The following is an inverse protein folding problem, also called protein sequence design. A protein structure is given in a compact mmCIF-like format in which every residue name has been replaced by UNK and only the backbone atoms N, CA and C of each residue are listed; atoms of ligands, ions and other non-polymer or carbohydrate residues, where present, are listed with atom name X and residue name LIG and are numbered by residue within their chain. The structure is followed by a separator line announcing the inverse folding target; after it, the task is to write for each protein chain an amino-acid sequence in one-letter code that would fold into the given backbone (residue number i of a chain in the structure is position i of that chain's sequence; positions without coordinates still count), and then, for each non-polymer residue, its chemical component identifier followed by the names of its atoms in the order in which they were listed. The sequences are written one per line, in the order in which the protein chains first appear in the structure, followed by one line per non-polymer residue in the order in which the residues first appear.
data_IF_725084633685
#
_entry.id   IF_725084633685
#
_cell.length_a   1.000
_cell.length_b   1.000
_cell.length_c   1.000
_cell.angle_alpha   90.00
_cell.angle_beta   90.00
_cell.angle_gamma   90.00
#
_symmetry.space_group_name_H-M   'P 1'
#
loop_
_entity.id
_entity.type
_entity.pdbx_description
1 polymer ?
#
# COMPACT_ATOMS: atom_id res chain seq x y z
N UNK A 1 0.48 -23.31 -6.34
CA UNK A 1 1.94 -22.33 -6.74
C UNK A 1 2.86 -23.02 -6.18
N UNK A 2 4.35 -23.34 -6.67
CA UNK A 2 5.28 -24.43 -6.12
C UNK A 2 6.18 -23.08 -5.22
N UNK A 3 6.52 -23.65 -3.88
CA UNK A 3 7.12 -22.81 -2.89
C UNK A 3 8.23 -21.50 -3.99
N UNK A 4 8.86 -22.05 -4.55
CA UNK A 4 9.82 -21.31 -5.45
C UNK A 4 9.13 -19.93 -6.02
N UNK A 5 7.86 -19.96 -6.75
CA UNK A 5 7.10 -19.29 -7.30
C UNK A 5 6.59 -18.06 -6.27
N UNK A 6 5.91 -19.20 -5.20
CA UNK A 6 5.54 -18.01 -3.83
C UNK A 6 6.37 -17.19 -3.47
N UNK A 7 7.47 -17.25 -2.83
CA UNK A 7 8.65 -16.59 -2.34
C UNK A 7 8.94 -15.59 -3.51
N UNK A 8 8.85 -15.40 -4.91
CA UNK A 8 8.80 -14.51 -5.97
C UNK A 8 7.68 -13.91 -6.24
N UNK A 9 6.56 -14.21 -6.34
CA UNK A 9 5.30 -13.48 -6.39
C UNK A 9 4.00 -13.52 -5.61
N UNK A 10 4.42 -13.61 -4.73
CA UNK A 10 3.02 -13.55 -3.47
C UNK A 10 3.12 -12.13 -3.16
N UNK A 11 1.79 -11.45 -2.86
CA UNK A 11 2.15 -9.82 -2.12
C UNK A 11 2.45 -9.07 -3.38
N UNK A 12 2.88 -8.91 -4.37
CA UNK A 12 3.12 -8.00 -5.54
C UNK A 12 2.25 -8.49 -6.98
N UNK A 13 1.95 -7.59 -7.59
CA UNK A 13 1.40 -8.39 -9.00
C UNK A 13 2.17 -6.84 -9.88
N UNK A 14 2.56 -6.55 -9.74
CA UNK A 14 3.48 -5.12 -10.40
C UNK A 14 2.85 -3.39 -9.91
N UNK A 15 3.13 -2.59 -9.87
CA UNK A 15 2.88 -1.40 -9.88
C UNK A 15 1.75 -0.72 -10.78
N UNK A 16 0.30 -0.68 -10.41
CA UNK A 16 -0.24 -0.47 -10.75
C UNK A 16 -0.32 1.43 -11.74
N UNK A 17 0.53 1.94 -11.62
CA UNK A 17 0.45 3.32 -11.57
C UNK A 17 1.83 3.62 -13.10
N UNK A 18 2.66 2.69 -12.89
CA UNK A 18 4.12 2.66 -13.61
C UNK A 18 4.52 0.99 -14.38
N UNK A 19 3.67 0.37 -13.92
CA UNK A 19 4.11 -0.61 -14.26
C UNK A 19 5.65 -1.39 -14.12
N UNK A 20 5.91 -1.09 -12.93
CA UNK A 20 7.02 -1.72 -12.53
C UNK A 20 7.38 -2.97 -11.94
N UNK A 21 8.27 -3.67 -12.46
CA UNK A 21 7.80 -4.97 -11.78
C UNK A 21 8.55 -5.56 -10.50
N UNK A 22 9.51 -4.71 -10.08
CA UNK A 22 9.76 -4.46 -8.87
C UNK A 22 9.03 -3.64 -7.47
N UNK A 23 9.11 -3.87 -6.35
CA UNK A 23 8.55 -3.13 -5.46
C UNK A 23 9.07 -1.82 -5.14
N UNK A 24 7.96 -0.86 -5.47
CA UNK A 24 8.69 0.64 -4.67
C UNK A 24 9.12 1.17 -3.73
N UNK A 25 10.35 1.77 -3.28
CA UNK A 25 10.51 2.13 -2.12
C UNK A 25 10.22 3.73 -1.66
N UNK A 26 8.76 3.40 -0.78
CA UNK A 26 7.68 4.34 -0.63
C UNK A 26 8.71 5.13 0.58
N UNK A 27 9.85 5.92 0.77
CA UNK A 27 10.56 6.79 1.24
C UNK A 27 9.62 7.94 1.77
N UNK A 28 8.31 7.72 2.33
CA UNK A 28 7.44 8.73 3.09
C UNK A 28 7.54 8.35 4.69
N UNK A 29 7.33 9.70 5.32
CA UNK A 29 6.30 9.61 6.51
C UNK A 29 5.04 9.29 6.85
N UNK A 30 4.67 10.14 5.79
CA UNK A 30 2.79 10.16 5.77
C UNK A 30 2.29 9.84 4.24
N UNK A 31 1.40 9.83 4.17
CA UNK A 31 0.20 9.89 3.00
C UNK A 31 -1.16 10.92 3.15
N UNK A 32 -1.06 11.05 1.79
CA UNK A 32 -2.56 12.49 1.79
C UNK A 32 -3.68 11.96 1.68
N UNK A 33 -4.91 12.67 2.31
CA UNK A 33 -6.12 12.11 2.41
C UNK A 33 -6.45 13.01 0.90
N UNK A 34 -7.92 11.83 0.21
CA UNK A 34 -8.42 12.52 -1.05
C UNK A 34 -9.25 13.71 -0.66
N UNK A 35 -10.07 13.57 0.62
CA UNK A 35 -10.86 14.72 1.43
C UNK A 35 -10.88 14.35 3.01
N UNK A 36 -11.08 15.33 3.87
CA UNK A 36 -11.49 15.04 4.87
C UNK A 36 -12.36 14.14 5.36
N UNK A 37 -12.95 13.30 4.65
CA UNK A 37 -14.43 12.28 5.15
C UNK A 37 -13.22 10.57 4.96
N UNK A 38 -12.59 11.26 3.95
CA UNK A 38 -11.55 10.44 3.62
C UNK A 38 -10.33 9.22 4.82
N UNK A 39 -10.18 10.71 5.30
CA UNK A 39 -9.26 10.43 6.77
C UNK A 39 -9.60 10.04 8.43
N UNK A 40 -11.43 11.19 8.23
CA UNK A 40 -11.80 10.40 8.96
C UNK A 40 -12.17 8.75 8.60
N UNK A 41 -12.35 8.24 8.08
CA UNK A 41 -12.96 6.73 7.96
C UNK A 41 -11.60 5.92 7.97
N UNK A 42 -10.28 6.93 7.46
CA UNK A 42 -8.96 5.84 7.57
C UNK A 42 -8.77 5.91 9.37
N UNK A 43 -8.92 6.63 10.16
CA UNK A 43 -8.53 6.79 11.65
C UNK A 43 -9.70 6.19 12.62
N UNK A 44 -10.78 5.72 11.64
CA UNK A 44 -11.91 5.04 11.88
C UNK A 44 -12.04 3.25 11.82
N UNK A 45 -11.00 3.41 11.13
CA UNK A 45 -10.61 1.62 10.72
C UNK A 45 -12.16 1.37 9.46
N UNK A 46 -12.71 2.40 9.12
CA UNK A 46 -14.23 2.16 7.93
C UNK A 46 -14.02 2.01 6.69
N UNK A 47 -12.59 2.46 6.48
CA UNK A 47 -12.01 1.97 4.75
C UNK A 47 -10.06 0.97 5.44
N UNK A 48 -9.95 0.91 4.48
CA UNK A 48 -8.37 0.37 4.28
C UNK A 48 -7.27 1.53 3.72
N UNK A 49 -6.39 1.71 4.89
CA UNK A 49 -5.70 2.22 3.69
C UNK A 49 -4.59 3.11 4.30
N UNK A 50 -3.70 4.33 4.26
CA UNK A 50 -2.64 4.32 4.71
C UNK A 50 -2.20 6.13 5.57
N UNK A 51 -1.78 6.13 6.66
CA UNK A 51 -2.10 7.01 7.13
C UNK A 51 -1.17 7.74 7.69
N UNK A 52 0.37 6.81 8.36
CA UNK A 52 1.40 7.00 8.39
C UNK A 52 2.47 6.27 8.78
N UNK A 53 3.33 6.47 8.03
CA UNK A 53 4.80 4.66 7.89
C UNK A 53 4.72 4.13 9.41
N UNK A 54 4.83 4.83 10.52
CA UNK A 54 4.40 3.99 11.80
C UNK A 54 3.53 3.10 12.11
N UNK A 55 2.11 3.45 11.57
CA UNK A 55 1.09 2.59 11.71
C UNK A 55 0.66 1.95 11.01
N UNK A 56 0.74 1.60 9.87
CA UNK A 56 0.59 0.47 8.71
C UNK A 56 1.83 -0.99 8.92
#
# INVERSE_FOLDING_TARGET
MKPETIALHAGFSGDPATNAATTPIYQTTSFTFDNTQHGADLFNLAVPGNIYSRIM
#
